data_IF_032628879794
#
_entry.id   IF_032628879794
#
_cell.length_a   1.000
_cell.length_b   1.000
_cell.length_c   1.000
_cell.angle_alpha   90.00
_cell.angle_beta   90.00
_cell.angle_gamma   90.00
#
_symmetry.space_group_name_H-M   'P 1'
#
loop_
_entity.id
_entity.type
_entity.pdbx_description
1 polymer ?
#
# COMPACT_ATOMS: atom_id res chain seq x y z
N UNK A 1 -3.27 11.67 -3.05
CA UNK A 1 -2.00 10.42 -3.50
C UNK A 1 -3.39 9.26 -4.13
N UNK A 2 -2.54 8.95 -4.91
CA UNK A 2 -3.55 7.38 -5.31
C UNK A 2 -2.52 6.33 -5.78
N UNK A 3 -3.23 5.19 -6.04
CA UNK A 3 -2.92 4.12 -6.44
C UNK A 3 -2.46 3.84 -8.02
N UNK A 4 -1.29 3.66 -8.40
CA UNK A 4 -0.65 3.78 -9.87
C UNK A 4 -1.59 2.18 -10.42
N UNK A 5 -1.84 2.88 -11.74
CA UNK A 5 -2.85 1.45 -12.54
C UNK A 5 -1.74 0.53 -12.99
N UNK A 6 -2.18 -0.73 -12.60
CA UNK A 6 -1.49 -2.02 -13.21
C UNK A 6 -0.41 -2.26 -12.28
N UNK A 7 -0.53 -1.81 -10.93
CA UNK A 7 -0.02 -2.32 -9.42
C UNK A 7 -1.40 -3.22 -8.98
N UNK A 8 -1.10 -4.74 -8.32
CA UNK A 8 -2.12 -5.32 -8.17
C UNK A 8 -1.44 -6.69 -6.86
N UNK A 9 -2.43 -6.28 -5.94
CA UNK A 9 -2.11 -7.31 -4.79
C UNK A 9 -2.52 -8.58 -5.24
N UNK A 10 -1.84 -9.62 -5.04
CA UNK A 10 -1.71 -10.77 -5.01
C UNK A 10 -1.63 -11.82 -3.71
N UNK A 11 -2.01 -12.84 -3.29
CA UNK A 11 -2.20 -13.39 -2.24
C UNK A 11 -1.41 -14.93 -3.05
N UNK A 12 -0.09 -14.83 -2.11
CA UNK A 12 0.70 -16.30 -2.96
C UNK A 12 1.04 -16.94 -2.08
N UNK A 13 0.60 -18.31 -1.15
CA UNK A 13 1.41 -19.19 -0.17
C UNK A 13 1.07 -18.34 1.50
N UNK A 14 0.41 -17.62 1.68
CA UNK A 14 -0.31 -17.15 2.32
C UNK A 14 1.08 -15.65 2.67
N UNK A 15 1.83 -15.43 1.70
CA UNK A 15 2.08 -13.97 1.07
C UNK A 15 1.51 -12.59 0.21
N UNK A 16 1.55 -11.62 0.88
CA UNK A 16 0.88 -10.83 0.04
C UNK A 16 1.71 -10.18 -0.83
N UNK A 17 1.72 -10.16 -1.89
CA UNK A 17 2.84 -9.36 -2.71
C UNK A 17 2.10 -8.18 -3.50
N UNK A 18 2.85 -7.60 -4.09
CA UNK A 18 2.35 -6.28 -5.16
C UNK A 18 2.98 -7.12 -6.09
N UNK A 19 2.19 -7.01 -7.46
CA UNK A 19 3.08 -7.30 -9.25
C UNK A 19 2.37 -6.39 -9.86
N UNK A 20 3.48 -5.83 -10.56
CA UNK A 20 3.16 -4.84 -11.74
C UNK A 20 2.76 -5.84 -12.84
N UNK A 21 1.31 -5.85 -13.43
CA UNK A 21 0.53 -6.10 -14.34
C UNK A 21 0.71 -5.21 -15.66
N UNK A 22 0.76 -5.57 -17.03
CA UNK A 22 0.50 -4.58 -18.29
C UNK A 22 1.58 -4.32 -18.70
N UNK A 23 1.18 -4.53 -20.36
CA UNK A 23 2.16 -3.77 -21.43
C UNK A 23 2.88 -2.76 -21.28
N UNK A 24 2.89 -1.52 -20.48
CA UNK A 24 3.38 -0.66 -20.19
C UNK A 24 4.62 -0.89 -18.91
N UNK A 25 4.49 -2.08 -18.05
CA UNK A 25 5.16 -2.47 -17.14
C UNK A 25 5.77 -3.67 -17.65
N UNK A 26 7.15 -3.34 -18.52
CA UNK A 26 7.87 -5.19 -19.20
C UNK A 26 8.44 -5.23 -17.58
N UNK A 27 8.76 -4.87 -16.89
CA UNK A 27 9.61 -5.23 -15.75
C UNK A 27 8.19 -5.87 -14.39
N UNK A 28 8.53 -7.19 -14.78
CA UNK A 28 8.02 -7.97 -13.79
C UNK A 28 8.61 -8.51 -12.80
N UNK A 29 9.48 -7.78 -13.03
CA UNK A 29 10.99 -8.21 -12.06
C UNK A 29 10.33 -7.70 -10.34
N UNK A 30 9.58 -5.99 -10.40
CA UNK A 30 9.13 -5.69 -9.17
C UNK A 30 8.54 -6.28 -8.43
N UNK A 31 8.61 -7.44 -7.60
CA UNK A 31 7.90 -7.90 -6.71
C UNK A 31 7.78 -7.29 -5.21
N UNK A 32 6.83 -6.47 -4.86
CA UNK A 32 7.07 -6.07 -3.36
C UNK A 32 6.10 -7.13 -2.71
N UNK A 33 7.09 -7.01 -1.48
CA UNK A 33 6.21 -7.93 -0.33
C UNK A 33 5.45 -7.09 0.32
N UNK A 34 4.43 -7.48 0.96
CA UNK A 34 3.43 -6.56 1.78
C UNK A 34 3.62 -7.51 3.31
N UNK A 35 3.13 -6.93 4.12
CA UNK A 35 3.13 -7.64 5.59
C UNK A 35 1.23 -7.47 5.51
N UNK A 36 0.78 -8.00 6.76
CA UNK A 36 -0.86 -8.27 6.57
C UNK A 36 -1.49 -7.11 6.89
N UNK A 37 -0.67 -5.71 7.55
CA UNK A 37 -1.08 -4.26 7.84
C UNK A 37 -1.21 -3.43 6.68
N UNK A 38 0.04 -3.80 5.78
CA UNK A 38 0.38 -3.31 4.48
C UNK A 38 -0.84 -3.64 3.51
N UNK A 39 -1.04 -4.61 3.20
CA UNK A 39 -2.01 -5.28 2.49
C UNK A 39 -2.88 -5.14 3.06
N UNK A 40 -3.48 -4.76 3.99
CA UNK A 40 -5.11 -4.47 4.25
C UNK A 40 -5.41 -2.79 4.16
N UNK A 41 -4.37 -2.05 4.11
CA UNK A 41 -4.43 -0.68 3.81
C UNK A 41 -4.32 -0.37 2.33
N UNK A 42 -3.62 -0.96 1.63
CA UNK A 42 -3.40 -1.33 0.41
C UNK A 42 -5.33 -1.67 -0.84
N UNK A 43 -5.68 -2.33 -0.05
CA UNK A 43 -6.82 -2.92 -0.62
C UNK A 43 -8.23 -2.00 0.31
N UNK A 44 -7.88 -1.27 1.54
CA UNK A 44 -8.96 -0.48 1.92
C UNK A 44 -8.77 0.64 0.89
N UNK A 45 -7.64 1.09 -0.10
CA UNK A 45 -7.85 2.40 -0.65
C UNK A 45 -7.54 2.19 -2.11
N UNK A 46 -8.02 1.33 -2.98
CA UNK A 46 -8.50 0.68 -3.87
C UNK A 46 -9.78 1.79 -4.53
N UNK A 47 -9.19 2.11 -5.45
CA UNK A 47 -9.99 2.99 -6.30
C UNK A 47 -10.42 4.36 -5.82
N UNK A 48 -9.71 4.71 -4.65
CA UNK A 48 -9.82 5.96 -4.02
C UNK A 48 -8.44 7.14 -3.70
N UNK A 49 -8.51 8.26 -3.83
CA UNK A 49 -7.40 8.94 -3.14
C UNK A 49 -7.33 8.67 -2.10
N UNK A 50 -5.80 9.08 -0.90
CA UNK A 50 -5.67 8.97 0.26
C UNK A 50 -4.56 9.68 0.60
N UNK A 51 -4.75 10.03 1.73
CA UNK A 51 -3.61 10.24 2.86
C UNK A 51 -2.88 9.55 3.80
N UNK A 52 -2.15 10.46 4.27
CA UNK A 52 -1.53 9.75 5.83
C UNK A 52 -2.46 9.60 6.76
N UNK A 53 -3.44 10.52 7.03
CA UNK A 53 -4.05 10.51 7.76
C UNK A 53 -5.20 9.86 7.79
N UNK A 54 -6.05 9.44 6.05
CA UNK A 54 -6.10 8.29 5.88
C UNK A 54 -5.70 7.26 6.45
N UNK A 55 -4.93 6.88 6.18
CA UNK A 55 -4.27 5.68 6.18
C UNK A 55 -4.52 5.02 8.16
N UNK A 56 -3.94 6.55 9.01
CA UNK A 56 -3.76 6.11 10.25
C UNK A 56 -5.46 5.91 10.80
N UNK A 57 -6.38 6.65 10.28
CA UNK A 57 -7.41 6.39 10.90
C UNK A 57 -8.14 4.70 9.94
N UNK A 58 -8.17 4.40 8.93
CA UNK A 58 -7.91 2.83 8.44
C UNK A 58 -7.34 1.95 10.28
N UNK A 59 -6.16 2.47 10.13
CA UNK A 59 -5.62 1.40 11.21
C UNK A 59 -5.86 1.74 12.64
N UNK A 60 -6.46 2.82 13.19
CA UNK A 60 -7.70 2.15 14.62
C UNK A 60 -8.34 1.64 14.12
N UNK A 61 -9.74 1.85 13.29
CA UNK A 61 -10.45 1.06 13.13
C UNK A 61 -9.85 -0.03 13.36
N UNK A 62 -9.06 -0.71 12.49
CA UNK A 62 -8.72 -2.24 12.87
C UNK A 62 -7.94 -2.83 14.02
N UNK A 63 -7.15 -1.94 14.44
CA UNK A 63 -5.94 -1.77 15.62
C UNK A 63 -6.08 -0.87 16.55
N UNK A 64 -6.19 -1.42 18.26
CA UNK A 64 -6.01 -0.55 19.27
C UNK A 64 -4.60 -0.20 19.44
N UNK A 65 -4.27 0.91 18.43
CA UNK A 65 -2.83 1.34 18.82
C UNK A 65 -3.51 3.34 18.91
N UNK A 66 -2.16 4.01 19.17
CA UNK A 66 -2.16 5.33 19.27
C UNK A 66 -2.29 6.49 17.38
N UNK A 67 -3.02 7.10 17.77
CA UNK A 67 -2.88 7.82 15.92
C UNK A 67 -1.78 8.33 16.05
N UNK A 68 -1.04 8.73 16.69
CA UNK A 68 0.32 9.58 16.52
C UNK A 68 1.26 8.35 16.20
N UNK A 69 1.01 6.88 16.45
CA UNK A 69 2.01 6.17 16.19
C UNK A 69 2.05 5.57 14.69
N UNK A 70 0.30 5.62 14.55
CA UNK A 70 -0.45 5.40 13.74
C UNK A 70 -0.14 5.83 12.00
N UNK A 71 0.18 7.31 12.59
CA UNK A 71 0.12 8.29 11.77
C UNK A 71 1.76 7.95 11.08
N UNK A 72 2.86 7.82 12.13
CA UNK A 72 4.43 8.02 11.80
C UNK A 72 4.58 6.82 10.37
N UNK A 73 3.84 5.53 11.24
CA UNK A 73 4.37 4.31 10.54
C UNK A 73 3.48 4.39 8.99
N UNK A 74 2.80 5.07 8.81
CA UNK A 74 1.72 5.84 7.54
C UNK A 74 2.90 6.47 6.80
N UNK A 75 3.32 7.31 7.42
CA UNK A 75 3.95 8.43 6.56
C UNK A 75 5.69 7.42 6.18
N UNK A 76 6.21 6.54 7.07
CA UNK A 76 7.01 5.79 6.94
C UNK A 76 6.70 4.78 5.56
N UNK A 77 5.41 4.45 5.80
CA UNK A 77 4.98 3.53 4.39
C UNK A 77 4.83 4.35 3.30
N UNK A 78 3.86 5.37 3.26
CA UNK A 78 4.01 6.51 1.79
C UNK A 78 5.17 6.69 1.45
N UNK A 79 6.20 6.81 1.58
CA UNK A 79 7.46 6.70 1.33
C UNK A 79 8.12 6.07 0.78
N UNK A 80 7.96 4.50 1.21
CA UNK A 80 8.36 3.37 0.82
C UNK A 80 7.66 3.14 -0.43
N UNK A 81 6.36 3.42 -0.43
CA UNK A 81 5.12 3.11 -1.73
C UNK A 81 5.48 4.28 -2.57
N UNK A 82 5.93 5.67 -2.41
CA UNK A 82 6.80 6.82 -2.91
C UNK A 82 8.31 6.02 -3.96
N UNK A 83 8.96 5.18 -3.15
CA UNK A 83 10.33 4.82 -3.66
C UNK A 83 10.17 3.68 -4.38
N UNK A 84 9.42 2.87 -3.90
CA UNK A 84 8.63 1.44 -4.67
C UNK A 84 7.87 1.80 -6.18
N UNK A 85 7.69 3.40 -6.47
CA UNK A 85 6.95 3.83 -7.92
C UNK A 85 5.60 3.23 -7.34
N UNK A 86 4.84 2.72 -6.90
CA UNK A 86 3.53 1.90 -6.73
C UNK A 86 2.46 3.18 -6.98
N UNK A 87 2.89 4.13 -6.18
CA UNK A 87 2.14 5.39 -6.04
C UNK A 87 2.19 6.74 -6.91
N UNK A 88 0.93 7.95 -7.10
CA UNK A 88 1.23 8.80 -7.57
C UNK A 88 0.61 9.70 -6.82
N UNK A 89 0.82 10.91 -7.48
CA UNK A 89 0.79 12.24 -6.77
C UNK A 89 -0.87 12.47 -6.63
#
# INVERSE_FOLDING_TARGET
>A
MKKKVGFNLRSICGEHVIVAEGKENIDFSKIISMNETSAYLWEAIEGKEFTAETLADLLLEQYEVEYNIAYKDCLELIVKWEEAGIIEP
#
